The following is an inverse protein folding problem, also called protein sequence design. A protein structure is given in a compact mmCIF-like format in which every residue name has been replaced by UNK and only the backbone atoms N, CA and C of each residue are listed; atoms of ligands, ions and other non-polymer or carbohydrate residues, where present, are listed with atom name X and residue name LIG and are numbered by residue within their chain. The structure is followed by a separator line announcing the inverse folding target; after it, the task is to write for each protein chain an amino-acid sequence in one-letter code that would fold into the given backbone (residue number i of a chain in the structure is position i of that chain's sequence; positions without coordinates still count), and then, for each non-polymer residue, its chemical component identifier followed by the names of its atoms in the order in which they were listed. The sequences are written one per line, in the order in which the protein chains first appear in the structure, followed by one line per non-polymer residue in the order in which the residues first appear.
data_IF_077678809058
#
_entry.id   IF_077678809058
#
_cell.length_a   1.000
_cell.length_b   1.000
_cell.length_c   1.000
_cell.angle_alpha   90.00
_cell.angle_beta   90.00
_cell.angle_gamma   90.00
#
_symmetry.space_group_name_H-M   'P 1'
#
loop_
_entity.id
_entity.type
_entity.pdbx_description
1 polymer ?
#
# COMPACT_ATOMS: atom_id res chain seq x y z
N UNK A 1 4.88 91.62 30.21
CA UNK A 1 5.77 91.73 29.16
C UNK A 1 6.93 91.09 29.34
N UNK A 2 7.51 90.34 27.67
CA UNK A 2 8.66 89.28 27.50
C UNK A 2 8.57 88.38 27.90
N UNK A 3 8.45 87.22 27.13
CA UNK A 3 9.00 87.24 25.64
C UNK A 3 8.84 85.56 24.78
N UNK A 4 8.61 85.60 23.58
CA UNK A 4 7.95 84.42 22.59
C UNK A 4 9.23 83.69 22.44
N UNK A 5 8.68 82.60 22.16
CA UNK A 5 9.58 81.66 20.68
C UNK A 5 9.76 79.99 21.12
N UNK A 6 8.96 79.74 20.40
CA UNK A 6 8.85 79.04 18.77
C UNK A 6 9.97 77.75 19.21
N UNK A 7 9.06 76.45 19.25
CA UNK A 7 8.89 75.42 18.04
C UNK A 7 10.31 74.83 18.05
N UNK A 8 10.89 73.69 18.45
CA UNK A 8 11.70 72.58 16.94
C UNK A 8 11.67 71.17 17.47
N UNK A 9 10.65 70.22 17.27
CA UNK A 9 11.02 69.38 16.93
C UNK A 9 12.18 68.52 16.94
N UNK A 10 11.41 67.01 17.37
CA UNK A 10 12.91 66.12 16.97
C UNK A 10 11.86 64.60 17.19
N UNK A 11 11.42 63.94 16.15
CA UNK A 11 10.78 63.05 15.66
C UNK A 11 12.27 61.79 15.77
N UNK A 12 11.97 60.88 16.14
CA UNK A 12 13.05 59.87 16.62
C UNK A 12 12.18 58.65 15.51
N UNK A 13 11.93 58.53 14.35
CA UNK A 13 11.41 57.60 13.60
C UNK A 13 12.65 56.42 13.81
N UNK A 14 12.21 55.26 14.19
CA UNK A 14 12.23 53.95 14.66
C UNK A 14 11.85 53.72 13.36
N UNK A 15 13.49 53.57 12.44
CA UNK A 15 13.35 52.59 11.09
C UNK A 15 14.18 51.32 11.95
N UNK A 16 13.16 49.97 12.37
CA UNK A 16 13.66 48.66 12.14
C UNK A 16 13.52 48.52 10.82
N UNK A 17 15.12 48.16 10.35
CA UNK A 17 15.46 47.24 9.39
C UNK A 17 14.84 45.47 9.73
N UNK A 18 14.05 45.08 9.13
CA UNK A 18 13.49 43.65 9.36
C UNK A 18 14.22 43.09 8.53
N UNK A 19 15.70 42.53 8.46
CA UNK A 19 15.93 41.70 7.90
C UNK A 19 14.81 39.96 7.45
N UNK A 20 14.26 40.16 6.53
CA UNK A 20 13.41 39.23 6.45
C UNK A 20 14.37 37.77 6.01
N UNK A 21 14.54 36.90 7.30
CA UNK A 21 15.37 35.78 6.89
C UNK A 21 14.60 34.72 5.60
N UNK A 22 15.34 34.81 4.94
CA UNK A 22 15.20 34.07 3.19
C UNK A 22 14.93 32.64 3.94
N UNK A 23 13.36 32.38 3.88
CA UNK A 23 13.34 31.06 3.49
C UNK A 23 14.04 30.32 2.74
N UNK A 24 14.86 29.37 3.18
CA UNK A 24 15.74 28.43 2.05
C UNK A 24 14.95 27.83 1.77
N UNK A 25 14.32 27.38 0.09
CA UNK A 25 13.60 25.92 0.05
C UNK A 25 14.38 25.00 0.29
N UNK A 26 13.79 23.89 1.61
CA UNK A 26 14.31 23.14 1.95
C UNK A 26 13.95 21.68 1.11
N UNK A 27 14.87 21.15 0.73
CA UNK A 27 14.87 19.82 0.24
C UNK A 27 14.34 19.09 0.42
N UNK A 28 12.73 18.58 -0.05
CA UNK A 28 12.08 18.16 0.54
C UNK A 28 12.30 16.74 1.29
N UNK A 29 12.54 16.37 2.67
CA UNK A 29 12.57 15.11 2.80
C UNK A 29 12.13 14.00 2.76
N UNK A 30 12.66 12.75 2.74
CA UNK A 30 12.32 11.73 2.36
C UNK A 30 10.81 11.24 3.13
N UNK A 31 9.45 11.02 2.70
CA UNK A 31 8.28 10.75 3.34
C UNK A 31 8.41 9.73 4.24
N UNK A 32 8.75 9.83 5.55
CA UNK A 32 9.25 8.59 6.55
C UNK A 32 7.76 8.45 7.49
N UNK A 33 7.66 7.32 7.79
CA UNK A 33 6.47 6.89 8.50
C UNK A 33 6.29 7.56 9.67
N UNK A 34 5.25 8.03 10.02
CA UNK A 34 4.50 8.34 11.69
C UNK A 34 4.29 7.18 12.83
N UNK A 35 4.62 7.19 13.79
CA UNK A 35 4.41 6.06 15.20
C UNK A 35 4.55 4.53 13.83
N UNK A 36 3.24 3.80 14.24
CA UNK A 36 3.12 2.29 14.13
C UNK A 36 3.24 2.12 12.81
N UNK A 37 2.90 3.47 12.22
CA UNK A 37 2.65 3.36 10.77
C UNK A 37 3.63 2.59 9.85
N UNK A 38 2.82 1.97 9.29
CA UNK A 38 4.36 0.78 7.94
C UNK A 38 3.61 0.75 6.78
N UNK A 39 4.71 1.08 5.94
CA UNK A 39 4.39 0.98 4.16
C UNK A 39 3.38 -0.53 4.02
N UNK A 40 2.38 -0.55 3.43
CA UNK A 40 1.80 -1.47 2.87
C UNK A 40 1.46 -1.85 1.44
N UNK A 41 2.03 -0.71 0.53
CA UNK A 41 1.90 -0.74 -0.94
C UNK A 41 2.64 1.06 -1.02
N UNK A 42 2.24 0.83 -2.77
CA UNK A 42 2.60 1.76 -3.57
C UNK A 42 1.82 1.77 -4.50
N UNK A 43 1.33 3.05 -5.47
CA UNK A 43 0.39 3.10 -6.20
C UNK A 43 0.99 4.74 -7.11
N UNK A 44 0.72 3.75 -8.26
CA UNK A 44 0.70 4.80 -9.78
C UNK A 44 -0.55 5.53 -10.17
N UNK A 45 -0.94 6.72 -9.94
CA UNK A 45 -2.22 7.51 -10.26
C UNK A 45 -2.36 8.55 -11.25
N UNK A 46 -3.86 8.65 -12.16
CA UNK A 46 -3.40 10.18 -12.20
C UNK A 46 -3.27 11.24 -11.19
N UNK A 47 -2.33 12.56 -11.66
CA UNK A 47 -2.59 13.76 -11.01
C UNK A 47 -4.20 14.10 -10.21
N UNK A 48 -5.20 13.91 -11.00
CA UNK A 48 -6.30 14.16 -9.98
C UNK A 48 -6.90 13.19 -9.18
N UNK A 49 -6.05 12.23 -9.39
CA UNK A 49 -6.90 10.99 -8.39
C UNK A 49 -5.74 11.00 -6.83
N UNK A 50 -4.41 11.84 -7.30
CA UNK A 50 -2.79 11.70 -6.10
C UNK A 50 -3.76 13.26 -5.78
N UNK A 51 -4.48 14.29 -6.23
CA UNK A 51 -5.16 15.52 -5.73
C UNK A 51 -5.97 14.71 -4.41
N UNK A 52 -7.28 13.82 -5.08
CA UNK A 52 -8.04 13.78 -3.79
C UNK A 52 -7.63 12.77 -2.60
N UNK A 53 -6.29 12.14 -3.05
CA UNK A 53 -5.73 11.08 -2.41
C UNK A 53 -5.07 12.21 -0.75
N UNK A 54 -4.70 13.51 -1.11
CA UNK A 54 -3.71 13.77 -0.89
C UNK A 54 -5.03 15.22 0.01
N UNK A 55 -5.78 15.53 -0.49
CA UNK A 55 -6.90 16.01 -0.08
C UNK A 55 -7.75 15.48 1.31
N UNK A 56 -7.74 14.26 0.95
CA UNK A 56 -8.32 12.93 1.83
C UNK A 56 -7.67 12.79 3.14
N UNK A 57 -6.29 12.97 2.88
CA UNK A 57 -5.18 12.13 3.78
C UNK A 57 -5.44 10.18 3.81
N UNK A 58 -5.80 10.30 2.56
CA UNK A 58 -6.31 8.29 2.87
C UNK A 58 -6.47 7.89 1.34
N UNK A 59 -6.63 6.98 0.69
CA UNK A 59 -7.02 6.42 -0.27
C UNK A 59 -8.67 6.30 -0.62
N UNK A 60 -9.27 6.69 -1.18
CA UNK A 60 -10.45 7.25 -1.97
C UNK A 60 -10.59 6.18 -2.89
N UNK A 61 -11.67 5.98 -3.31
CA UNK A 61 -12.36 5.17 -4.55
C UNK A 61 -13.67 6.21 -4.98
N UNK A 62 -13.61 7.00 -6.20
CA UNK A 62 -14.28 7.65 -6.66
C UNK A 62 -15.63 6.87 -7.15
N UNK A 63 -15.61 5.36 -7.82
CA UNK A 63 -16.59 4.66 -8.18
C UNK A 63 -15.71 3.58 -8.64
N UNK A 64 -16.90 2.52 -9.19
CA UNK A 64 -16.60 1.07 -9.34
C UNK A 64 -15.30 1.04 -10.39
N UNK A 65 -14.54 -0.10 -10.17
CA UNK A 65 -12.89 0.56 -11.16
C UNK A 65 -13.87 -1.12 -12.11
N UNK A 66 -13.50 -0.89 -13.79
CA UNK A 66 -14.23 -1.78 -15.04
C UNK A 66 -12.44 -2.60 -14.95
N UNK A 67 -12.40 -3.69 -15.66
CA UNK A 67 -11.15 -5.20 -15.56
C UNK A 67 -10.64 -4.88 -14.32
N UNK A 68 -11.13 -5.54 -13.54
CA UNK A 68 -10.56 -5.37 -12.47
C UNK A 68 -10.06 -7.13 -12.40
N UNK A 69 -9.29 -7.85 -12.00
CA UNK A 69 -8.37 -9.05 -11.81
C UNK A 69 -8.61 -9.14 -10.37
N UNK A 70 -8.46 -9.03 -9.61
CA UNK A 70 -8.92 -9.45 -8.26
C UNK A 70 -10.08 -8.71 -7.57
N UNK A 71 -11.39 -7.81 -8.23
CA UNK A 71 -12.31 -7.45 -7.85
C UNK A 71 -12.02 -5.49 -7.44
N UNK A 72 -13.37 -4.49 -7.35
CA UNK A 72 -13.17 -3.79 -6.65
C UNK A 72 -12.51 -3.35 -5.65
N UNK A 73 -11.78 -2.15 -5.87
CA UNK A 73 -11.12 -2.06 -4.28
C UNK A 73 -9.97 -0.80 -5.15
N UNK A 74 -8.82 -0.81 -4.30
CA UNK A 74 -7.78 0.33 -4.35
C UNK A 74 -6.57 -0.97 -4.92
N UNK A 75 -5.74 -0.86 -5.90
CA UNK A 75 -4.71 -1.55 -5.91
C UNK A 75 -3.70 -0.78 -5.63
N UNK A 76 -2.67 -1.90 -5.09
CA UNK A 76 -1.08 -1.54 -4.67
C UNK A 76 -0.49 -2.32 -5.10
N UNK A 77 1.10 -1.48 -5.29
CA UNK A 77 2.53 -2.24 -6.00
C UNK A 77 3.42 -2.75 -4.32
N UNK A 78 4.41 -3.89 -4.71
CA UNK A 78 5.38 -3.56 -3.88
C UNK A 78 6.24 -2.60 -3.49
N UNK A 79 6.68 -2.06 -4.45
CA UNK A 79 7.85 -0.93 -4.68
C UNK A 79 7.03 0.31 -5.73
N UNK A 80 7.37 1.69 -5.12
CA UNK A 80 7.24 2.43 -6.08
C UNK A 80 7.48 2.78 -7.64
N UNK A 81 6.79 2.86 -8.27
CA UNK A 81 7.04 3.09 -9.40
C UNK A 81 6.39 1.39 -10.82
N UNK A 82 6.35 0.21 -9.45
CA UNK A 82 6.28 -1.03 -10.32
C UNK A 82 5.47 -0.81 -11.15
N UNK A 83 4.03 0.00 -11.20
CA UNK A 83 3.19 -0.39 -12.01
C UNK A 83 3.46 0.90 -12.98
N UNK A 84 4.01 0.64 -14.18
CA UNK A 84 3.93 2.20 -14.85
C UNK A 84 2.87 2.16 -15.00
N UNK A 85 2.69 4.06 -15.12
CA UNK A 85 1.75 4.82 -15.49
C UNK A 85 1.75 5.52 -16.97
N UNK A 86 1.38 6.69 -17.53
CA UNK A 86 1.47 7.77 -18.56
C UNK A 86 2.27 8.27 -18.12
N UNK A 87 3.03 9.24 -19.11
CA UNK A 87 4.67 10.38 -18.43
C UNK A 87 4.11 11.27 -17.14
N UNK A 88 2.88 11.90 -16.88
CA UNK A 88 2.36 12.40 -16.21
C UNK A 88 1.73 11.93 -14.59
N UNK A 89 1.99 10.97 -14.90
CA UNK A 89 1.23 10.15 -13.27
C UNK A 89 2.32 10.60 -12.15
N UNK A 90 1.46 10.39 -11.26
CA UNK A 90 1.52 10.80 -9.93
C UNK A 90 1.45 9.11 -8.54
N UNK A 91 2.78 9.21 -7.51
CA UNK A 91 3.40 8.21 -7.12
C UNK A 91 2.50 8.36 -5.76
N UNK A 92 2.25 7.64 -5.15
CA UNK A 92 1.73 7.11 -4.02
C UNK A 92 2.56 6.61 -3.06
N UNK A 93 2.67 6.44 -1.91
CA UNK A 93 2.95 5.58 -1.21
C UNK A 93 1.52 5.48 0.18
N UNK A 94 1.47 4.16 0.11
CA UNK A 94 0.18 4.39 1.49
C UNK A 94 0.59 3.23 2.44
N UNK A 95 -0.03 3.91 3.72
CA UNK A 95 0.44 3.43 5.19
C UNK A 95 -0.79 2.80 5.60
N UNK A 96 -0.44 2.01 6.62
CA UNK A 96 -1.77 1.39 7.37
C UNK A 96 -1.28 1.74 9.18
N UNK A 97 -1.71 1.34 9.85
CA UNK A 97 -1.81 1.54 11.34
C UNK A 97 -1.65 -0.24 11.42
N UNK A 98 -0.15 -0.48 11.81
CA UNK A 98 0.15 -1.83 11.96
C UNK A 98 -0.65 -3.09 13.01
N UNK A 99 -1.28 -2.12 13.88
CA UNK A 99 -2.35 -2.80 14.96
C UNK A 99 -3.54 -3.32 14.40
N UNK A 100 -3.76 -2.64 13.12
CA UNK A 100 -5.52 -2.74 12.93
C UNK A 100 -4.75 -3.76 11.28
N UNK A 101 -3.68 -3.81 10.37
CA UNK A 101 -3.47 -4.40 9.50
C UNK A 101 -2.86 -5.69 9.59
N UNK A 102 -1.95 -6.17 10.37
CA UNK A 102 -1.50 -7.06 10.66
C UNK A 102 -2.73 -8.21 10.79
N UNK A 103 -3.62 -8.00 12.03
CA UNK A 103 -4.89 -9.11 12.29
C UNK A 103 -5.84 -8.65 11.01
N UNK A 104 -5.92 -8.05 9.78
CA UNK A 104 -6.53 -8.00 8.93
C UNK A 104 -6.41 -9.37 8.28
N UNK A 105 -7.80 -9.97 7.80
CA UNK A 105 -7.57 -11.45 6.50
C UNK A 105 -7.26 -11.01 5.62
N UNK A 106 -6.01 -11.51 4.87
CA UNK A 106 -4.99 -12.03 3.54
C UNK A 106 -5.34 -12.46 3.11
N UNK A 107 -5.55 -12.77 1.81
CA UNK A 107 -5.68 -14.24 0.92
C UNK A 107 -4.81 -14.07 -0.69
N UNK A 108 -3.50 -14.39 -0.75
CA UNK A 108 -3.11 -15.33 -2.29
C UNK A 108 -4.33 -15.88 -2.85
N UNK A 109 -4.77 -14.98 -4.13
CA UNK A 109 -6.37 -15.37 -4.84
C UNK A 109 -5.04 -16.14 -6.13
N UNK A 110 -5.16 -17.14 -6.69
CA UNK A 110 -4.54 -17.97 -7.97
C UNK A 110 -5.70 -17.85 -8.88
N UNK A 111 -5.07 -17.92 -10.08
CA UNK A 111 -5.47 -17.83 -11.92
C UNK A 111 -6.69 -18.60 -11.74
N UNK A 112 -6.39 -20.00 -10.97
CA UNK A 112 -6.99 -21.13 -11.21
C UNK A 112 -7.27 -21.76 -9.73
N UNK A 113 -8.69 -22.84 -10.04
CA UNK A 113 -8.48 -23.57 -8.43
C UNK A 113 -7.94 -24.57 -9.41
N UNK A 114 -7.41 -25.78 -8.10
CA UNK A 114 -6.79 -26.91 -8.12
C UNK A 114 -7.76 -27.82 -9.14
N UNK A 115 -9.02 -27.55 -9.86
CA UNK A 115 -9.55 -28.08 -10.97
C UNK A 115 -9.92 -27.39 -12.14
N UNK A 116 -8.97 -25.98 -12.15
CA UNK A 116 -8.73 -25.61 -13.30
C UNK A 116 -9.78 -24.24 -13.95
N UNK A 117 -10.52 -23.96 -12.73
CA UNK A 117 -12.02 -23.25 -12.65
C UNK A 117 -10.98 -21.56 -12.80
N UNK A 118 -10.95 -21.09 -13.95
CA UNK A 118 -10.78 -19.44 -13.23
C UNK A 118 -10.82 -18.51 -12.57
N UNK A 119 -10.30 -18.52 -11.66
CA UNK A 119 -10.86 -17.29 -10.50
C UNK A 119 -11.05 -16.11 -10.71
N UNK A 120 -9.66 -15.32 -11.28
CA UNK A 120 -9.73 -14.03 -11.19
C UNK A 120 -10.83 -13.62 -12.49
N UNK A 121 -10.82 -12.38 -12.10
CA UNK A 121 -11.74 -11.24 -13.08
C UNK A 121 -13.04 -11.78 -12.94
N UNK A 122 -13.72 -12.86 -11.89
CA UNK A 122 -14.97 -12.98 -11.60
C UNK A 122 -15.07 -13.17 -9.79
N UNK A 123 -15.97 -12.10 -9.30
CA UNK A 123 -15.62 -11.70 -8.03
C UNK A 123 -16.62 -13.01 -7.17
N UNK A 124 -17.49 -13.92 -8.10
CA UNK A 124 -18.16 -14.74 -7.03
C UNK A 124 -16.76 -16.24 -6.80
N UNK A 125 -16.43 -16.29 -7.86
CA UNK A 125 -15.57 -17.33 -7.67
C UNK A 125 -14.18 -16.46 -6.87
N UNK A 126 -13.26 -15.62 -6.99
CA UNK A 126 -12.89 -15.07 -5.66
C UNK A 126 -13.59 -15.36 -4.33
N UNK A 127 -14.67 -14.62 -4.26
CA UNK A 127 -15.12 -14.99 -3.07
C UNK A 127 -15.59 -16.24 -2.55
N UNK A 128 -16.05 -17.37 -3.12
CA UNK A 128 -16.16 -18.86 -3.14
C UNK A 128 -14.37 -18.88 -2.59
N UNK A 129 -13.88 -18.81 -3.48
CA UNK A 129 -12.30 -19.20 -3.31
C UNK A 129 -11.60 -18.80 -1.70
N UNK A 130 -11.90 -17.39 -1.31
CA UNK A 130 -12.27 -16.71 0.03
C UNK A 130 -12.34 -17.53 1.04
N UNK A 131 -13.51 -17.80 0.97
CA UNK A 131 -14.56 -18.37 1.85
C UNK A 131 -13.91 -20.12 1.89
N UNK A 132 -13.49 -20.70 1.14
CA UNK A 132 -12.49 -22.38 1.58
C UNK A 132 -11.13 -22.20 2.08
N UNK A 133 -10.70 -21.09 1.99
CA UNK A 133 -9.99 -20.53 3.08
C UNK A 133 -10.35 -20.40 4.85
N UNK A 134 -11.37 -20.20 5.04
CA UNK A 134 -12.10 -20.30 6.17
C UNK A 134 -11.96 -19.18 6.80
N UNK A 135 -11.97 -18.06 5.61
CA UNK A 135 -12.17 -16.91 6.24
C UNK A 135 -13.80 -16.58 5.46
N UNK A 136 -14.65 -15.84 6.67
CA UNK A 136 -15.82 -15.36 6.55
C UNK A 136 -16.37 -14.60 5.47
N UNK A 137 -15.49 -13.49 5.58
CA UNK A 137 -16.19 -11.94 4.69
C UNK A 137 -14.98 -11.89 3.69
N UNK A 138 -14.98 -12.39 2.29
CA UNK A 138 -14.47 -12.13 0.91
C UNK A 138 -14.06 -10.23 1.13
N UNK A 139 -15.11 -9.61 1.68
CA UNK A 139 -15.71 -8.17 0.90
C UNK A 139 -14.28 -7.64 2.22
N UNK A 140 -13.93 -7.97 3.40
CA UNK A 140 -13.10 -7.77 4.31
C UNK A 140 -11.44 -8.11 4.32
N UNK A 141 -11.39 -9.06 2.83
CA UNK A 141 -10.04 -10.08 2.48
C UNK A 141 -9.09 -8.75 1.78
N UNK A 142 -7.80 -8.36 2.50
CA UNK A 142 -6.74 -8.41 1.16
C UNK A 142 -6.58 -9.15 0.23
N UNK A 143 -6.20 -8.74 -0.91
CA UNK A 143 -6.58 -10.13 -2.08
C UNK A 143 -4.78 -10.03 -2.67
N UNK A 144 -4.36 -10.64 -2.72
CA UNK A 144 -2.80 -10.92 -3.31
C UNK A 144 -2.72 -11.79 -4.77
N UNK A 145 -2.15 -11.32 -5.74
CA UNK A 145 -1.75 -11.79 -6.94
C UNK A 145 -0.84 -11.63 -7.79
N UNK A 146 -0.40 -12.09 -8.48
CA UNK A 146 0.60 -11.68 -9.68
C UNK A 146 -0.45 -10.64 -10.24
N UNK A 147 0.20 -9.65 -11.51
CA UNK A 147 -0.57 -9.49 -12.62
C UNK A 147 -0.76 -10.12 -13.74
N UNK A 148 -1.96 -10.54 -14.25
CA UNK A 148 -2.37 -10.88 -15.29
C UNK A 148 -1.66 -10.85 -16.12
N UNK A 149 -1.18 -11.54 -16.90
CA UNK A 149 0.19 -11.38 -18.06
C UNK A 149 1.56 -11.13 -17.67
N UNK A 150 1.46 -11.28 -16.32
CA UNK A 150 3.16 -10.68 -16.08
C UNK A 150 3.23 -11.49 -14.47
N UNK A 151 3.85 -12.47 -14.84
CA UNK A 151 4.00 -13.37 -13.29
C UNK A 151 5.29 -12.34 -12.02
N UNK A 152 6.33 -11.38 -12.94
CA UNK A 152 7.16 -10.47 -12.27
C UNK A 152 6.76 -9.71 -11.22
N UNK A 153 5.43 -8.85 -11.39
CA UNK A 153 4.55 -8.04 -10.88
C UNK A 153 3.75 -8.51 -10.14
N UNK A 154 3.32 -8.17 -8.68
CA UNK A 154 2.64 -8.55 -8.10
C UNK A 154 1.79 -7.01 -7.17
N UNK A 155 0.58 -7.64 -7.04
CA UNK A 155 -0.86 -6.63 -6.66
C UNK A 155 -1.05 -7.07 -5.34
N UNK A 156 -1.52 -6.03 -4.49
CA UNK A 156 -2.52 -6.30 -3.21
C UNK A 156 -3.84 -4.85 -3.96
N UNK A 157 -5.21 -5.79 -3.82
CA UNK A 157 -6.04 -5.29 -3.44
C UNK A 157 -6.47 -4.85 -2.20
N UNK A 158 -6.67 -3.70 -1.88
CA UNK A 158 -7.56 -3.21 -0.86
C UNK A 158 -9.23 -3.12 -1.22
N UNK A 159 -10.24 -4.00 -0.78
CA UNK A 159 -11.43 -3.19 -0.60
C UNK A 159 -11.73 -2.30 0.26
N UNK A 160 -13.20 -1.81 -0.77
CA UNK A 160 -13.81 -0.51 -0.50
C UNK A 160 -14.30 -0.83 1.18
N UNK A 161 -14.58 -1.98 1.70
CA UNK A 161 -14.87 -2.22 2.87
C UNK A 161 -13.84 -2.23 4.04
N UNK A 162 -12.42 -2.14 3.38
CA UNK A 162 -11.24 -1.93 4.58
C UNK A 162 -10.48 -0.32 3.75
N UNK A 163 -11.23 0.29 3.18
CA UNK A 163 -10.71 2.10 2.97
C UNK A 163 -10.95 2.75 3.94
N UNK A 164 -10.69 3.80 4.54
CA UNK A 164 -10.83 5.01 5.40
C UNK A 164 -11.70 5.79 5.13
N UNK A 165 -12.25 5.88 4.21
CA UNK A 165 -13.72 6.52 3.56
C UNK A 165 -14.69 5.74 4.03
N UNK A 166 -14.22 4.39 5.24
CA UNK A 166 -15.74 3.68 6.38
C UNK A 166 -15.58 5.14 6.85
N UNK A 167 -16.80 5.02 8.03
CA UNK A 167 -16.96 5.66 9.43
C UNK A 167 -15.75 5.22 10.43
N UNK A 168 -15.49 3.47 9.86
CA UNK A 168 -14.75 3.07 10.93
C UNK A 168 -12.82 3.10 10.85
N UNK A 169 -12.21 3.34 9.91
CA UNK A 169 -11.19 3.85 9.27
C UNK A 169 -10.39 2.09 9.54
N UNK A 170 -11.14 1.36 9.49
CA UNK A 170 -10.60 -0.55 9.66
C UNK A 170 -9.31 -0.66 9.50
N UNK A 171 -8.14 -0.32 8.36
CA UNK A 171 -6.90 -0.54 8.41
C UNK A 171 -6.49 1.01 8.90
N UNK A 172 -6.78 1.88 9.23
CA UNK A 172 -5.73 3.18 9.74
C UNK A 172 -5.37 3.64 8.15
N UNK A 173 -5.58 3.53 7.36
CA UNK A 173 -4.97 3.57 6.30
C UNK A 173 -4.64 5.49 6.09
N UNK A 174 -3.23 5.97 5.64
CA UNK A 174 -2.88 7.15 5.17
C UNK A 174 -2.24 7.17 3.50
N UNK A 175 -2.06 8.42 2.87
CA UNK A 175 -1.42 7.93 1.77
C UNK A 175 -0.86 9.37 1.98
N UNK A 176 0.44 9.72 1.03
CA UNK A 176 0.75 10.73 0.61
C UNK A 176 1.35 10.89 -0.93
N UNK A 177 0.95 11.08 -1.82
CA UNK A 177 1.06 11.12 -3.08
C UNK A 177 2.08 12.20 -4.07
N UNK A 178 3.06 12.07 -4.54
CA UNK A 178 3.91 13.01 -5.25
C UNK A 178 4.07 12.69 -6.98
N UNK A 179 4.67 13.71 -7.27
CA UNK A 179 4.87 13.91 -8.72
C UNK A 179 5.90 13.35 -9.38
N UNK A 180 6.91 12.58 -8.01
CA UNK A 180 8.02 12.04 -8.70
C UNK A 180 7.73 10.61 -7.89
N UNK A 181 8.39 9.28 -8.64
CA UNK A 181 8.94 8.16 -7.89
C UNK A 181 10.36 8.71 -6.93
N UNK A 182 11.06 9.20 -7.02
CA UNK A 182 12.75 9.71 -6.35
C UNK A 182 11.94 10.24 -4.83
N UNK A 183 10.78 11.09 -4.62
CA UNK A 183 10.48 11.68 -3.42
C UNK A 183 9.91 10.33 -2.28
N UNK A 184 9.39 9.27 -3.16
CA UNK A 184 8.83 8.40 -1.99
C UNK A 184 10.18 7.15 -1.70
N UNK A 185 9.92 6.37 -0.41
CA UNK A 185 10.78 5.71 0.04
C UNK A 185 10.90 4.65 -1.07
N UNK A 186 12.26 4.10 -0.63
CA UNK A 186 12.56 3.19 -1.99
C UNK A 186 12.74 1.44 -1.26
N UNK A 187 12.03 1.05 -0.08
CA UNK A 187 11.72 0.14 0.33
C UNK A 187 11.17 -0.92 -0.28
N UNK A 188 10.60 -1.88 -0.58
CA UNK A 188 9.89 -2.74 -0.89
C UNK A 188 9.43 -3.53 -0.54
N UNK A 189 7.53 -3.30 -0.13
CA UNK A 189 6.86 -4.19 0.96
C UNK A 189 6.96 -5.94 0.53
N UNK A 190 7.54 -6.60 1.67
CA UNK A 190 7.92 -8.06 1.38
C UNK A 190 6.42 -8.63 1.61
N UNK A 191 5.57 -9.16 0.50
CA UNK A 191 3.84 -9.79 0.58
C UNK A 191 3.73 -10.71 1.17
N UNK A 192 4.84 -11.54 0.91
CA UNK A 192 5.11 -12.90 1.56
C UNK A 192 5.37 -13.29 2.81
N UNK A 193 5.87 -12.46 3.85
CA UNK A 193 6.75 -12.19 5.13
C UNK A 193 4.95 -11.32 5.95
N UNK A 194 4.36 -11.14 5.08
CA UNK A 194 2.64 -10.80 6.23
C UNK A 194 2.12 -11.71 6.57
N UNK A 195 2.01 -11.75 8.02
CA UNK A 195 1.57 -12.19 9.07
C UNK A 195 -0.39 -12.37 8.32
N UNK A 196 -0.71 -13.93 8.73
CA UNK A 196 -2.18 -14.48 8.65
C UNK A 196 -2.20 -14.68 7.07
N UNK A 197 -1.45 -14.45 6.03
CA UNK A 197 -2.08 -14.80 4.91
C UNK A 197 -2.00 -16.10 4.58
N UNK A 198 -3.52 -16.48 3.79
CA UNK A 198 -4.17 -18.03 3.47
C UNK A 198 -3.77 -17.55 2.08
N UNK A 199 -4.30 -19.03 1.49
CA UNK A 199 -4.22 -19.51 0.15
C UNK A 199 -2.92 -19.96 -0.28
N UNK A 200 -2.73 -20.34 -1.62
CA UNK A 200 -1.25 -20.87 -2.39
C UNK A 200 -0.83 -19.08 -2.41
N UNK A 201 0.59 -19.22 -2.18
CA UNK A 201 1.49 -18.43 -3.09
C UNK A 201 2.01 -18.56 -3.93
N UNK A 202 2.06 -17.89 -5.05
CA UNK A 202 2.97 -17.41 -5.64
C UNK A 202 4.81 -18.00 -5.34
N UNK A 203 5.38 -18.23 -6.30
CA UNK A 203 7.32 -18.59 -6.63
C UNK A 203 7.35 -16.56 -5.48
N UNK A 204 8.39 -17.06 -4.60
CA UNK A 204 8.80 -15.63 -4.34
C UNK A 204 9.99 -14.86 -5.13
N UNK A 205 9.97 -14.05 -5.36
CA UNK A 205 10.96 -13.61 -7.02
C UNK A 205 12.08 -13.62 -5.68
N UNK A 206 12.26 -13.42 -4.14
CA UNK A 206 13.62 -13.48 -3.48
C UNK A 206 13.95 -14.52 -3.36
N UNK A 207 12.86 -15.67 -3.11
CA UNK A 207 14.00 -17.15 -3.40
C UNK A 207 14.38 -17.30 -4.78
N UNK A 208 15.72 -17.41 -5.00
CA UNK A 208 16.31 -17.49 -5.99
C UNK A 208 15.57 -18.97 -6.37
N UNK A 209 15.82 -19.72 -8.01
CA UNK A 209 15.57 -20.96 -8.37
C UNK A 209 16.08 -21.95 -7.30
N UNK A 210 15.38 -22.54 -6.76
CA UNK A 210 15.57 -24.01 -5.42
C UNK A 210 16.49 -24.96 -6.42
N UNK A 211 18.25 -24.84 -6.37
CA UNK A 211 18.64 -25.59 -6.85
C UNK A 211 18.16 -26.25 -5.74
N UNK A 212 17.86 -27.72 -6.15
CA UNK A 212 18.45 -29.12 -5.95
C UNK A 212 19.97 -29.34 -6.06
N UNK A 213 20.58 -28.91 -5.06
CA UNK A 213 22.30 -29.22 -4.60
C UNK A 213 22.14 -29.66 -3.64
N UNK A 214 21.98 -31.02 -3.26
CA UNK A 214 22.59 -32.03 -2.69
C UNK A 214 23.73 -30.79 -1.27
N UNK A 215 22.61 -30.98 0.15
CA UNK A 215 24.36 -30.89 1.25
C UNK A 215 24.45 -29.59 1.42
N UNK A 216 23.57 -29.09 2.58
CA UNK A 216 24.01 -28.50 3.48
C UNK A 216 24.38 -26.91 2.65
N UNK A 217 22.94 -26.26 2.33
CA UNK A 217 23.53 -24.73 1.87
C UNK A 217 22.63 -23.21 2.99
N UNK A 218 23.35 -22.39 3.65
CA UNK A 218 22.26 -21.67 4.67
C UNK A 218 20.88 -21.24 3.76
N UNK A 219 20.14 -21.63 4.68
CA UNK A 219 18.76 -20.85 4.13
C UNK A 219 18.89 -19.19 4.44
N UNK A 220 18.95 -18.62 3.48
CA UNK A 220 18.37 -17.19 3.28
C UNK A 220 16.93 -17.18 4.45
N UNK A 221 16.99 -16.06 5.42
CA UNK A 221 15.64 -16.42 6.16
C UNK A 221 14.53 -15.46 5.79
N UNK A 222 13.36 -15.74 5.43
CA UNK A 222 12.65 -15.95 4.57
C UNK A 222 11.93 -16.93 3.61
N UNK A 223 12.77 -17.62 3.29
CA UNK A 223 12.12 -18.94 2.14
C UNK A 223 11.34 -19.67 2.89
N UNK A 224 10.48 -19.79 3.67
CA UNK A 224 9.50 -20.50 3.91
C UNK A 224 8.60 -21.62 3.27
N UNK A 225 8.81 -22.32 2.75
CA UNK A 225 7.97 -23.15 1.77
C UNK A 225 7.05 -23.52 3.02
N UNK A 226 5.90 -22.79 3.19
CA UNK A 226 4.44 -23.27 3.30
C UNK A 226 3.77 -24.42 3.23
N UNK A 227 4.49 -25.40 3.59
CA UNK A 227 3.55 -26.76 3.33
C UNK A 227 2.02 -26.84 2.62
N UNK A 228 1.64 -27.21 1.68
CA UNK A 228 0.08 -27.00 1.29
C UNK A 228 -0.37 -27.38 2.43
N UNK A 229 -1.29 -27.32 3.07
CA UNK A 229 -2.63 -27.61 4.24
C UNK A 229 -3.10 -28.07 2.78
N UNK A 230 -3.40 -29.34 2.93
CA UNK A 230 -4.28 -30.52 1.62
C UNK A 230 -5.81 -29.45 2.40
N UNK A 231 -6.61 -29.60 1.86
CA UNK A 231 -8.01 -30.22 2.64
C UNK A 231 -8.56 -31.19 2.51
N UNK A 232 -8.73 -31.42 4.28
CA UNK A 232 -9.54 -32.25 4.42
C UNK A 232 -9.47 -33.41 4.40
N UNK A 233 -8.20 -34.31 4.64
CA UNK A 233 -8.77 -36.13 4.74
C UNK A 233 -9.42 -36.11 6.05
N UNK A 234 -10.57 -37.32 5.64
CA UNK A 234 -10.92 -37.55 6.45
C UNK A 234 -10.55 -38.67 7.59
N UNK A 235 -10.60 -38.78 9.04
CA UNK A 235 -10.34 -39.18 9.99
C UNK A 235 -10.81 -40.90 10.40
N UNK A 236 -11.86 -41.20 9.45
CA UNK A 236 -12.43 -41.82 10.10
C UNK A 236 -12.39 -42.99 9.23
N UNK A 237 -11.51 -43.76 7.76
CA UNK A 237 -10.93 -44.56 7.31
C UNK A 237 -10.32 -45.37 7.95
N UNK A 238 -10.71 -46.57 8.65
CA UNK A 238 -10.15 -47.59 9.26
C UNK A 238 -10.69 -48.51 7.83
N UNK A 239 -9.28 -49.46 7.46
CA UNK A 239 -9.69 -50.44 7.09
C UNK A 239 -8.33 -51.72 7.55
#
# INVERSE_FOLDING_TARGET
MLYSDIIRTLVCAFVACSSLPSDSVDAESPITPKGQNIIVGYRTVSKAQAEAYNKAGTPVLPGPVMGIQLGNGVYTSPKAGDWAGPPDSWYCVIFADSDKFNPAAKAWIPQKSSTGTKIWWNENNIGTYIKSLGISDPSKTLRFSPIDGDDQHFQMLIPPALLSGTIFKPLGLTTTCVDSVSKLPSNRVNYWSMSGMKGIAPSDPGCGPTLMEDGEGLKSPGCSTHSKVEPGGNPNNHS
#
